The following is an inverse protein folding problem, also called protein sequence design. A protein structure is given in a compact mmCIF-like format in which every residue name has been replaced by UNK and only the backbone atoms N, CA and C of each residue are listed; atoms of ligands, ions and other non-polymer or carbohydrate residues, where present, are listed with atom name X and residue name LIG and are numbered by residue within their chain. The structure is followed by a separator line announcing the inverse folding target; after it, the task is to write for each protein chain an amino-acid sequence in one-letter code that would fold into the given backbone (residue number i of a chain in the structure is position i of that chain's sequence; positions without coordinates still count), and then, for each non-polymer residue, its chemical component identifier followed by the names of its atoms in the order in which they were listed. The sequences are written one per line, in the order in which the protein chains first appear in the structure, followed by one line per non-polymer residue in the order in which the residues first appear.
data_IF_972724025055
#
_entry.id   IF_972724025055
#
_cell.length_a   1.000
_cell.length_b   1.000
_cell.length_c   1.000
_cell.angle_alpha   90.00
_cell.angle_beta   90.00
_cell.angle_gamma   90.00
#
_symmetry.space_group_name_H-M   'P 1'
#
loop_
_entity.id
_entity.type
_entity.pdbx_description
1 polymer ?
#
# COMPACT_ATOMS: atom_id res chain seq x y z
N UNK A 1 -11.64 -1.09 -15.88
CA UNK A 1 -11.85 0.20 -15.18
C UNK A 1 -10.03 0.31 -14.46
N UNK A 2 -9.56 1.69 -14.56
CA UNK A 2 -8.20 2.03 -14.22
C UNK A 2 -8.14 1.61 -12.85
N UNK A 3 -6.93 0.77 -12.23
CA UNK A 3 -6.87 1.08 -10.71
C UNK A 3 -6.47 2.08 -10.01
N UNK A 4 -5.56 3.30 -11.12
CA UNK A 4 -5.48 4.57 -10.92
C UNK A 4 -5.84 5.53 -11.45
N UNK A 5 -6.73 6.47 -11.31
CA UNK A 5 -7.06 7.28 -12.47
C UNK A 5 -6.02 8.65 -12.25
N UNK A 6 -5.50 8.49 -13.47
CA UNK A 6 -4.72 9.78 -13.95
C UNK A 6 -5.01 10.88 -14.09
N UNK A 7 -6.49 10.83 -14.47
CA UNK A 7 -7.07 12.43 -14.71
C UNK A 7 -7.09 13.31 -13.43
N UNK A 8 -6.44 12.62 -11.98
CA UNK A 8 -7.01 13.27 -10.44
C UNK A 8 -5.70 14.03 -10.61
N UNK A 9 -6.00 15.28 -10.31
CA UNK A 9 -5.13 16.25 -9.20
C UNK A 9 -4.53 15.75 -8.08
N UNK A 10 -3.66 15.31 -7.94
CA UNK A 10 -2.60 14.68 -6.56
C UNK A 10 -2.71 16.09 -5.56
N UNK A 11 -2.43 17.32 -6.03
CA UNK A 11 -2.35 18.41 -5.42
C UNK A 11 -3.47 19.31 -4.82
N UNK A 12 -4.11 18.26 -4.79
CA UNK A 12 -6.06 19.17 -4.24
C UNK A 12 -6.39 17.78 -2.97
N UNK A 13 -6.67 18.38 -2.16
CA UNK A 13 -7.42 17.43 -1.14
C UNK A 13 -9.21 18.01 -1.26
N UNK A 14 -10.21 17.16 -1.80
CA UNK A 14 -11.14 17.49 -2.37
C UNK A 14 -12.06 17.80 -0.93
N UNK A 15 -11.96 18.40 -0.03
CA UNK A 15 -13.08 18.71 1.53
C UNK A 15 -13.33 17.89 2.68
N UNK A 16 -14.29 17.37 2.98
CA UNK A 16 -13.94 17.08 4.60
C UNK A 16 -14.39 15.90 5.11
N UNK A 17 -14.57 15.17 4.21
CA UNK A 17 -14.41 13.62 4.50
C UNK A 17 -12.93 12.93 4.26
N UNK A 18 -12.03 13.56 5.27
CA UNK A 18 -10.38 13.59 5.12
C UNK A 18 -10.36 11.88 5.78
N UNK A 19 -10.34 11.20 6.72
CA UNK A 19 -10.63 10.47 7.72
C UNK A 19 -12.00 9.77 7.72
N UNK A 20 -12.45 8.97 6.75
CA UNK A 20 -13.58 7.43 6.82
C UNK A 20 -13.61 7.25 8.48
N UNK A 21 -12.71 6.95 9.01
CA UNK A 21 -12.56 6.86 10.65
C UNK A 21 -11.39 6.75 11.05
N UNK A 22 -11.14 7.20 12.17
CA UNK A 22 -9.56 7.95 12.58
C UNK A 22 -8.59 6.41 13.07
N UNK A 23 -9.52 5.76 13.46
CA UNK A 23 -9.15 4.47 14.21
C UNK A 23 -9.27 3.47 13.65
N UNK A 24 -10.14 2.82 13.06
CA UNK A 24 -10.69 1.59 11.70
C UNK A 24 -11.13 2.26 10.64
N UNK A 25 -10.71 1.83 9.18
CA UNK A 25 -11.52 2.59 8.16
C UNK A 25 -11.45 0.62 7.30
N UNK A 26 -12.76 0.13 7.11
CA UNK A 26 -12.70 -0.84 5.94
C UNK A 26 -14.16 0.18 5.13
N UNK A 27 -13.31 0.46 3.48
CA UNK A 27 -13.70 1.06 2.50
C UNK A 27 -13.90 -0.30 1.39
N UNK A 28 -15.32 -0.80 0.88
CA UNK A 28 -15.07 -1.29 -0.30
C UNK A 28 -15.30 -0.39 -1.55
N UNK A 29 -14.65 -0.73 -3.00
CA UNK A 29 -14.87 -0.27 -4.29
C UNK A 29 -15.93 -0.28 -4.11
N UNK A 30 -16.56 1.25 -5.14
CA UNK A 30 -17.68 1.94 -5.41
C UNK A 30 -18.48 1.17 -6.79
N UNK A 31 -17.14 0.65 -7.74
CA UNK A 31 -18.34 0.57 -9.21
C UNK A 31 -17.88 -0.79 -9.88
N UNK A 32 -17.23 -1.60 -9.05
CA UNK A 32 -17.18 -3.33 -9.27
C UNK A 32 -15.83 -3.67 -8.81
N UNK A 33 -15.68 -4.83 -9.81
CA UNK A 33 -14.48 -5.79 -8.78
C UNK A 33 -13.25 -5.68 -8.32
N UNK A 34 -12.73 -5.32 -7.35
CA UNK A 34 -11.89 -5.01 -6.78
C UNK A 34 -10.59 -5.59 -7.17
N UNK A 35 -10.07 -4.95 -8.25
CA UNK A 35 -8.52 -5.44 -8.72
C UNK A 35 -7.58 -5.28 -7.06
N UNK A 36 -7.26 -4.26 -6.28
CA UNK A 36 -6.58 -3.94 -5.96
C UNK A 36 -7.27 -3.78 -4.11
N UNK A 37 -6.17 -4.76 -3.16
CA UNK A 37 -6.46 -4.12 -2.12
C UNK A 37 -5.29 -3.17 -1.09
N UNK A 38 -5.89 -2.70 -0.68
CA UNK A 38 -4.61 -2.06 0.38
C UNK A 38 -4.91 -2.48 1.92
N UNK A 39 -4.03 -2.76 2.30
CA UNK A 39 -3.75 -2.82 4.07
C UNK A 39 -2.90 -2.36 4.71
N UNK A 40 -3.20 -1.71 5.16
CA UNK A 40 -2.32 -0.19 6.51
C UNK A 40 -2.87 -0.10 7.54
N UNK A 41 -1.95 0.72 7.95
CA UNK A 41 -1.81 1.13 9.52
C UNK A 41 -2.68 2.17 9.64
N UNK A 42 -1.93 3.02 10.90
CA UNK A 42 -1.98 4.42 11.16
C UNK A 42 -2.00 5.96 10.40
N UNK A 43 -1.11 5.28 9.40
CA UNK A 43 -0.51 6.19 8.70
C UNK A 43 -2.02 6.34 7.13
N UNK A 44 -1.97 4.81 6.74
CA UNK A 44 -3.47 5.16 6.29
C UNK A 44 -4.55 5.52 6.57
N UNK A 45 -4.66 5.21 7.69
CA UNK A 45 -6.40 6.01 8.36
C UNK A 45 -6.37 6.85 8.31
N UNK A 46 -5.05 7.60 8.39
CA UNK A 46 -5.25 9.04 9.03
C UNK A 46 -5.18 10.21 7.87
N UNK A 47 -5.19 9.45 6.81
CA UNK A 47 -5.22 9.09 5.21
C UNK A 47 -6.28 8.53 4.13
N UNK A 48 -7.03 8.09 4.67
CA UNK A 48 -8.03 7.47 4.51
C UNK A 48 -8.97 7.79 3.04
N UNK A 49 -9.27 9.05 3.29
CA UNK A 49 -10.33 9.66 2.32
C UNK A 49 -9.22 10.04 1.03
N UNK A 50 -7.48 10.17 1.12
CA UNK A 50 -6.99 10.75 0.03
C UNK A 50 -6.52 8.76 -0.73
N UNK A 51 -6.20 8.04 0.14
CA UNK A 51 -5.95 6.87 -0.57
C UNK A 51 -7.48 6.25 -1.33
N UNK A 52 -8.81 6.78 -0.61
CA UNK A 52 -10.06 6.60 -1.45
C UNK A 52 -10.34 7.28 -2.78
N UNK A 53 -9.44 8.79 -2.64
CA UNK A 53 -9.62 9.25 -4.21
C UNK A 53 -8.55 8.59 -5.03
N UNK A 54 -7.33 8.65 -4.69
CA UNK A 54 -6.52 7.84 -5.67
C UNK A 54 -6.55 7.39 -6.07
N UNK A 55 -7.01 5.84 -5.26
CA UNK A 55 -7.79 4.46 -5.44
C UNK A 55 -9.39 4.46 -5.16
N UNK A 56 -10.15 4.86 -5.95
CA UNK A 56 -11.77 4.58 -6.07
C UNK A 56 -12.07 3.41 -6.10
N UNK A 57 -11.11 2.08 -6.66
CA UNK A 57 -11.58 0.90 -7.09
C UNK A 57 -11.31 0.04 -6.11
N UNK A 58 -9.90 0.42 -5.03
CA UNK A 58 -9.18 -0.05 -3.98
C UNK A 58 -10.52 -0.46 -2.74
N UNK A 59 -9.96 -1.94 -2.00
CA UNK A 59 -10.40 -2.52 -1.19
C UNK A 59 -9.34 -1.03 0.09
N UNK A 60 -10.01 -0.86 0.64
CA UNK A 60 -8.99 -0.06 1.75
C UNK A 60 -9.12 -0.77 2.97
N UNK A 61 -8.14 -1.29 3.77
CA UNK A 61 -8.74 -1.41 5.20
C UNK A 61 -7.27 -1.22 5.77
N UNK A 62 -7.43 0.08 6.97
CA UNK A 62 -6.99 0.65 8.22
C UNK A 62 -7.21 0.40 9.31
N UNK A 63 -6.20 0.54 10.12
CA UNK A 63 -6.18 0.45 11.57
C UNK A 63 -5.11 0.64 12.60
N UNK A 64 -5.26 2.14 12.87
CA UNK A 64 -4.23 2.56 14.20
C UNK A 64 -3.63 1.63 14.83
N UNK A 65 -2.02 1.58 15.20
CA UNK A 65 -1.15 0.33 15.44
C UNK A 65 -1.41 -1.05 14.74
N UNK A 66 -1.81 -1.45 13.78
CA UNK A 66 -2.16 -2.41 13.20
C UNK A 66 -0.73 -2.75 12.83
N UNK A 67 0.05 -4.31 13.32
CA UNK A 67 0.99 -4.89 13.00
C UNK A 67 0.84 -5.78 11.68
N UNK A 68 2.10 -5.93 11.03
CA UNK A 68 2.03 -6.92 10.23
C UNK A 68 1.21 -8.39 10.09
N UNK A 69 1.44 -8.90 11.54
CA UNK A 69 1.05 -10.38 11.69
C UNK A 69 -0.28 -10.31 11.63
N UNK A 70 -1.44 -8.69 11.83
CA UNK A 70 -2.63 -8.77 11.37
C UNK A 70 -3.06 -8.56 9.93
N UNK A 71 -2.24 -8.81 8.90
CA UNK A 71 -2.81 -9.23 7.59
C UNK A 71 -3.09 -10.23 7.29
N UNK A 72 -2.36 -11.37 7.93
CA UNK A 72 -2.55 -13.10 7.75
C UNK A 72 -4.21 -12.83 8.27
N UNK A 73 -4.84 -12.83 9.23
CA UNK A 73 -6.40 -13.32 9.71
C UNK A 73 -7.27 -12.35 8.78
N UNK A 74 -6.71 -11.42 8.68
CA UNK A 74 -7.42 -9.87 7.37
C UNK A 74 -8.07 -10.73 6.21
N UNK A 75 -6.82 -11.50 5.65
CA UNK A 75 -6.46 -11.62 4.37
C UNK A 75 -7.14 -13.17 3.91
N UNK A 76 -7.06 -14.03 5.28
CA UNK A 76 -8.04 -15.32 5.38
C UNK A 76 -9.78 -14.78 5.30
N UNK A 77 -9.63 -13.80 5.62
CA UNK A 77 -11.24 -13.49 6.28
C UNK A 77 -11.70 -13.12 4.55
N UNK A 78 -11.31 -12.37 3.80
CA UNK A 78 -11.34 -12.28 2.73
C UNK A 78 -11.31 -13.26 1.55
N UNK A 79 -10.47 -14.00 1.40
CA UNK A 79 -10.50 -15.14 1.30
C UNK A 79 -11.53 -16.00 1.48
N UNK A 80 -11.94 -15.88 2.57
CA UNK A 80 -13.48 -16.93 2.80
C UNK A 80 -14.52 -16.27 2.43
N UNK A 81 -14.50 -14.78 2.35
CA UNK A 81 -16.09 -14.01 1.82
C UNK A 81 -15.48 -13.63 0.25
N UNK A 82 -14.76 -14.51 -0.48
CA UNK A 82 -14.83 -13.98 -1.89
C UNK A 82 -14.12 -13.07 -2.21
N UNK A 83 -13.83 -12.10 -1.67
CA UNK A 83 -13.25 -10.34 -2.08
C UNK A 83 -12.12 -10.69 -2.42
N UNK A 84 -11.11 -11.54 -2.29
CA UNK A 84 -10.23 -11.62 -3.08
C UNK A 84 -9.91 -12.35 -4.50
N UNK A 85 -11.14 -12.60 -5.17
CA UNK A 85 -11.48 -13.28 -6.39
C UNK A 85 -11.29 -12.57 -7.48
N UNK A 86 -11.02 -11.47 -7.77
CA UNK A 86 -10.99 -10.55 -8.49
C UNK A 86 -9.67 -9.57 -8.53
N UNK A 87 -9.10 -9.42 -7.34
CA UNK A 87 -7.68 -9.34 -6.76
C UNK A 87 -6.67 -9.58 -7.33
N UNK A 88 -5.45 -8.63 -8.37
CA UNK A 88 -4.59 -8.98 -8.76
C UNK A 88 -3.50 -8.18 -7.84
N UNK A 89 -3.60 -7.02 -7.31
CA UNK A 89 -2.33 -6.34 -6.79
C UNK A 89 -2.93 -6.05 -5.05
N UNK A 90 -1.89 -6.43 -4.15
CA UNK A 90 -1.67 -5.75 -3.07
C UNK A 90 -0.96 -5.06 -2.27
N UNK A 91 -1.20 -3.70 -1.62
CA UNK A 91 -0.25 -2.99 -1.13
C UNK A 91 -0.59 -3.13 0.47
N UNK A 92 0.97 -3.61 1.11
CA UNK A 92 0.97 -3.22 2.62
C UNK A 92 1.80 -2.42 3.11
N UNK A 93 0.80 -1.29 3.85
CA UNK A 93 1.74 -0.20 4.64
C UNK A 93 1.36 -0.56 5.80
N UNK A 94 2.74 -1.52 6.36
CA UNK A 94 3.10 -2.00 7.50
C UNK A 94 3.80 -2.13 7.82
N UNK A 95 4.12 -1.78 9.25
CA UNK A 95 5.93 -2.40 9.51
C UNK A 95 5.87 -1.09 10.42
N UNK A 96 5.19 0.21 10.42
CA UNK A 96 5.66 1.05 11.54
C UNK A 96 5.75 0.94 12.64
N UNK A 97 4.27 -0.16 13.00
CA UNK A 97 3.62 -0.14 14.33
C UNK A 97 4.59 -1.52 15.16
N UNK A 98 5.37 -2.41 14.69
CA UNK A 98 6.21 -3.37 15.17
C UNK A 98 6.75 -4.00 14.16
N UNK A 99 7.86 -4.92 14.37
CA UNK A 99 8.58 -5.78 13.78
C UNK A 99 8.03 -6.80 13.03
N UNK A 100 8.34 -7.01 11.65
CA UNK A 100 7.78 -7.74 10.60
C UNK A 100 8.96 -9.00 10.58
N UNK A 101 8.12 -10.14 11.46
CA UNK A 101 8.58 -11.47 10.85
C UNK A 101 8.65 -12.00 9.59
N UNK A 102 9.97 -12.67 9.45
CA UNK A 102 10.33 -13.55 8.34
C UNK A 102 8.91 -14.65 7.93
N UNK A 103 8.75 -15.18 9.72
CA UNK A 103 7.28 -16.14 9.25
C UNK A 103 6.35 -15.63 8.92
N UNK A 104 5.89 -14.26 9.46
CA UNK A 104 4.42 -13.85 8.72
C UNK A 104 4.50 -13.22 7.26
N UNK A 105 5.61 -12.68 7.12
CA UNK A 105 5.97 -12.69 5.65
C UNK A 105 5.38 -13.33 4.65
N UNK A 106 6.69 -14.99 5.19
CA UNK A 106 6.45 -16.16 3.97
C UNK A 106 4.70 -16.57 4.06
N UNK A 107 4.16 -16.67 5.61
CA UNK A 107 2.77 -16.95 5.65
C UNK A 107 1.46 -15.87 4.82
N UNK A 108 1.98 -14.55 4.68
CA UNK A 108 1.37 -13.70 3.94
C UNK A 108 1.56 -14.09 2.51
N UNK A 109 2.76 -14.41 1.49
CA UNK A 109 3.05 -14.21 0.62
C UNK A 109 2.35 -15.74 0.31
N UNK A 110 2.28 -17.00 1.16
CA UNK A 110 1.48 -17.61 0.09
C UNK A 110 0.21 -17.83 0.02
N UNK A 111 -0.64 -16.84 1.60
CA UNK A 111 -1.73 -16.69 1.26
C UNK A 111 -2.28 -15.96 -0.01
N UNK A 112 -1.13 -14.94 -0.49
CA UNK A 112 -1.64 -14.06 -1.26
C UNK A 112 -1.44 -14.80 -2.63
N UNK A 113 -0.65 -15.84 -2.80
CA UNK A 113 -0.33 -16.37 -4.26
C UNK A 113 0.07 -15.87 -4.76
N UNK A 114 -0.29 -15.80 -6.44
CA UNK A 114 0.38 -15.26 -7.59
C UNK A 114 0.16 -13.37 -7.66
N UNK A 115 -0.61 -13.20 -6.64
CA UNK A 115 -0.66 -11.80 -6.73
C UNK A 115 0.30 -11.07 -6.67
N UNK A 116 0.61 -9.75 -7.10
CA UNK A 116 1.52 -8.77 -7.28
C UNK A 116 1.41 -7.96 -5.92
N UNK A 117 2.88 -7.69 -5.24
CA UNK A 117 2.67 -7.51 -3.64
C UNK A 117 3.58 -6.08 -3.71
N UNK A 118 3.08 -4.94 -3.36
CA UNK A 118 3.52 -3.70 -2.92
C UNK A 118 4.48 -3.60 -2.05
N UNK A 119 5.46 -3.56 -1.75
CA UNK A 119 5.42 -3.36 0.40
C UNK A 119 6.08 -1.57 0.83
N UNK A 120 5.20 -0.80 0.64
CA UNK A 120 5.32 0.08 1.64
C UNK A 120 6.52 0.20 2.61
N UNK A 121 7.79 0.61 2.17
CA UNK A 121 9.14 0.71 3.00
C UNK A 121 8.99 1.28 4.05
N UNK A 122 8.80 1.37 5.32
CA UNK A 122 8.67 2.27 6.43
C UNK A 122 9.88 3.10 6.78
N UNK A 123 9.70 4.28 7.69
CA UNK A 123 11.19 4.85 7.68
C UNK A 123 10.65 5.76 9.23
N UNK A 124 11.02 5.60 10.26
CA UNK A 124 10.57 5.81 11.35
C UNK A 124 11.86 6.07 12.54
N UNK A 125 11.96 6.72 13.26
CA UNK A 125 12.95 6.46 14.64
C UNK A 125 12.55 5.44 15.53
N UNK A 126 12.13 4.09 15.04
CA UNK A 126 12.12 2.80 15.81
C UNK A 126 13.26 2.12 15.89
N UNK A 127 13.28 0.91 17.07
CA UNK A 127 14.09 0.30 17.16
C UNK A 127 14.59 -0.90 15.98
N UNK A 128 13.15 -1.41 15.91
CA UNK A 128 12.82 -2.58 14.89
C UNK A 128 13.10 -1.95 13.33
N UNK A 129 12.87 -0.82 12.87
CA UNK A 129 13.08 -0.64 11.75
C UNK A 129 14.38 -0.73 10.64
N UNK A 130 15.40 -0.72 10.73
CA UNK A 130 16.09 -1.25 10.36
C UNK A 130 15.84 -2.85 10.45
N UNK A 131 15.45 -3.80 10.97
CA UNK A 131 15.29 -5.53 10.55
C UNK A 131 13.97 -5.14 9.42
N UNK A 132 13.22 -4.59 9.98
CA UNK A 132 11.91 -4.38 8.93
C UNK A 132 12.71 -3.97 7.46
N UNK A 133 13.00 -2.85 7.40
CA UNK A 133 13.83 -2.59 6.02
C UNK A 133 14.77 -3.57 5.46
N UNK A 134 15.36 -3.80 6.37
CA UNK A 134 16.56 -5.65 5.58
C UNK A 134 15.82 -6.61 5.12
N UNK A 135 14.41 -6.90 6.36
CA UNK A 135 13.55 -8.24 5.34
C UNK A 135 12.78 -7.50 4.85
N UNK A 136 12.37 -6.54 4.24
CA UNK A 136 11.52 -6.46 2.85
C UNK A 136 12.75 -5.92 1.17
N UNK A 137 13.93 -5.24 1.72
CA UNK A 137 14.88 -5.76 0.64
C UNK A 137 15.15 -7.23 0.51
N UNK A 138 15.29 -8.25 1.19
CA UNK A 138 15.35 -9.28 1.09
C UNK A 138 14.28 -10.27 -0.01
N UNK A 139 13.18 -9.78 0.84
CA UNK A 139 11.93 -10.68 0.33
C UNK A 139 11.79 -9.84 -1.08
N UNK A 140 11.82 -9.13 -1.29
CA UNK A 140 11.66 -8.57 -2.90
C UNK A 140 13.03 -8.78 -4.05
N UNK A 141 13.88 -9.01 -3.55
CA UNK A 141 15.00 -9.34 -4.10
C UNK A 141 14.69 -11.09 -4.16
N UNK A 142 13.81 -11.73 -4.02
CA UNK A 142 13.93 -13.63 -3.81
C UNK A 142 12.55 -13.29 -4.57
N UNK A 143 11.68 -12.57 -4.34
CA UNK A 143 10.15 -12.99 -4.69
C UNK A 143 10.01 -11.96 -6.19
N UNK A 144 9.40 -12.33 -7.11
CA UNK A 144 9.52 -11.56 -8.14
C UNK A 144 8.06 -11.00 -8.49
N UNK A 145 7.16 -11.42 -7.83
CA UNK A 145 5.82 -10.64 -7.57
C UNK A 145 5.71 -9.72 -6.15
N UNK A 146 7.18 -8.87 -5.48
CA UNK A 146 7.09 -8.25 -4.47
C UNK A 146 8.03 -7.40 -4.99
N UNK A 147 7.29 -5.81 -4.58
CA UNK A 147 7.72 -4.62 -4.81
C UNK A 147 7.73 -3.79 -3.73
N UNK A 148 8.57 -2.60 -4.26
CA UNK A 148 8.79 -1.95 -3.08
C UNK A 148 8.68 -0.62 -3.50
N UNK A 149 7.68 0.08 -3.01
CA UNK A 149 7.72 1.31 -2.26
C UNK A 149 8.48 1.98 -1.87
N UNK A 150 9.67 2.39 -2.41
CA UNK A 150 11.10 2.63 -1.43
C UNK A 150 10.46 4.52 -0.64
N UNK A 151 9.47 4.43 0.65
CA UNK A 151 9.18 5.66 1.51
C UNK A 151 10.62 5.97 2.39
N UNK A 152 10.93 5.19 2.46
CA UNK A 152 12.43 5.36 3.41
C UNK A 152 13.59 5.86 2.42
N UNK A 153 13.40 6.06 1.44
CA UNK A 153 14.36 6.88 0.58
C UNK A 153 13.94 7.80 0.03
N UNK A 154 12.44 8.47 -0.44
CA UNK A 154 11.90 9.11 -0.82
C UNK A 154 11.65 10.28 0.29
N UNK A 155 11.52 9.74 1.82
CA UNK A 155 11.35 10.68 2.51
C UNK A 155 13.25 10.86 3.52
N UNK A 156 13.83 10.79 2.70
CA UNK A 156 15.42 10.68 2.92
C UNK A 156 15.63 11.69 3.10
N UNK A 157 16.69 13.09 4.58
CA UNK A 157 16.90 13.78 4.82
C UNK A 157 15.55 14.85 3.97
N UNK A 158 14.25 14.92 3.98
CA UNK A 158 12.93 15.64 4.03
C UNK A 158 12.42 15.52 5.45
N UNK A 159 12.55 15.70 6.51
CA UNK A 159 12.02 15.94 7.93
C UNK A 159 10.96 16.46 8.41
N UNK A 160 10.61 17.49 6.79
CA UNK A 160 8.93 18.42 6.61
C UNK A 160 8.16 17.63 5.75
N UNK A 161 8.32 16.41 5.82
CA UNK A 161 7.47 15.71 5.31
C UNK A 161 6.56 14.81 6.26
N UNK A 162 6.88 15.27 7.61
CA UNK A 162 6.58 14.57 8.59
C UNK A 162 5.66 15.25 9.47
N UNK A 163 4.89 14.83 10.37
CA UNK A 163 4.68 15.32 11.51
C UNK A 163 6.14 15.21 12.61
N UNK A 164 5.91 15.81 14.21
CA UNK A 164 6.38 16.28 14.83
C UNK A 164 7.21 15.19 15.45
N UNK A 165 6.61 13.92 14.91
CA UNK A 165 7.07 12.00 15.64
C UNK A 165 7.86 11.53 14.65
N UNK A 166 7.84 12.27 13.62
CA UNK A 166 8.95 11.86 12.68
C UNK A 166 8.75 10.15 12.28
N UNK A 167 7.46 10.01 12.40
CA UNK A 167 6.23 8.39 12.11
C UNK A 167 5.13 8.87 10.97
N UNK A 168 4.78 9.42 11.50
CA UNK A 168 3.41 10.05 10.31
C UNK A 168 3.84 11.31 9.30
N UNK A 169 3.61 10.27 7.52
CA UNK A 169 3.49 12.13 6.81
C UNK A 169 2.53 12.85 7.50
N UNK A 170 2.76 14.16 7.23
CA UNK A 170 2.19 14.95 6.96
C UNK A 170 1.70 15.32 5.30
N UNK A 171 0.63 16.07 5.18
CA UNK A 171 0.00 16.28 3.20
C UNK A 171 1.20 16.85 2.67
N UNK A 172 2.51 16.99 2.60
CA UNK A 172 3.30 16.91 1.78
C UNK A 172 4.13 15.31 1.43
N UNK A 173 4.30 15.10 2.52
CA UNK A 173 4.60 13.54 2.61
C UNK A 173 4.01 12.39 2.61
N UNK A 174 2.62 12.68 2.46
CA UNK A 174 1.60 11.70 2.42
C UNK A 174 1.56 11.72 0.69
N UNK A 175 1.42 12.60 0.10
CA UNK A 175 1.45 13.08 -1.62
C UNK A 175 2.25 12.40 -2.08
N UNK A 176 4.16 12.50 -1.61
CA UNK A 176 4.51 11.84 -2.44
C UNK A 176 5.05 10.23 -1.89
N UNK A 177 4.19 9.42 -0.65
CA UNK A 177 4.22 8.60 -0.57
C UNK A 177 3.01 7.68 -1.55
N UNK A 178 1.86 8.29 -1.52
CA UNK A 178 1.11 7.45 -2.51
C UNK A 178 0.91 7.97 -3.69
N UNK A 179 1.79 9.07 -4.67
CA UNK A 179 1.75 8.97 -5.14
C UNK A 179 3.11 7.99 -5.93
N UNK A 180 3.98 8.16 -5.15
CA UNK A 180 5.02 6.31 -5.28
C UNK A 180 3.88 5.13 -5.67
N UNK A 181 3.26 4.87 -4.37
CA UNK A 181 2.65 3.71 -4.56
C UNK A 181 1.52 3.64 -6.28
N UNK A 182 1.02 4.47 -6.82
CA UNK A 182 0.66 4.60 -7.69
C UNK A 182 1.35 4.48 -8.81
N UNK A 183 2.39 5.05 -9.02
CA UNK A 183 3.37 4.83 -10.07
C UNK A 183 4.08 3.63 -10.17
N UNK A 184 4.56 2.99 -9.13
CA UNK A 184 4.84 1.30 -8.49
C UNK A 184 3.86 0.40 -9.29
N UNK A 185 2.45 0.76 -8.51
CA UNK A 185 1.45 -0.14 -9.32
C UNK A 185 0.99 -0.18 -10.80
N UNK A 186 1.40 1.16 -11.16
CA UNK A 186 1.20 1.38 -13.27
C UNK A 186 2.26 0.61 -13.52
N UNK A 187 3.46 0.46 -13.00
CA UNK A 187 4.42 0.41 -13.88
C UNK A 187 4.68 -1.44 -13.61
N UNK A 188 4.24 -1.37 -12.42
CA UNK A 188 3.72 -3.43 -12.71
C UNK A 188 2.70 -4.04 -13.30
N UNK A 189 1.21 -2.83 -13.37
CA UNK A 189 0.63 -3.28 -14.33
C UNK A 189 0.96 -3.58 -15.99
N UNK A 190 1.99 -2.69 -16.52
CA UNK A 190 2.49 -2.12 -17.68
C UNK A 190 3.88 -3.48 -17.94
N UNK A 191 4.13 -3.94 -16.99
CA UNK A 191 4.92 -5.12 -17.11
C UNK A 191 4.82 -6.12 -17.23
N UNK A 192 3.22 -7.01 -16.89
CA UNK A 192 2.52 -7.67 -16.89
C UNK A 192 1.73 -7.92 -18.30
N UNK A 193 1.62 -6.91 -18.73
CA UNK A 193 0.43 -6.68 -20.24
C UNK A 193 1.99 -5.56 -21.06
N UNK A 194 2.91 -6.72 -21.62
CA UNK A 194 3.54 -6.32 -22.85
C UNK A 194 2.60 -5.86 -24.24
N UNK A 195 3.01 -4.82 -24.41
CA UNK A 195 2.15 -3.90 -25.29
C UNK A 195 1.99 -4.83 -26.56
N UNK A 196 0.94 -4.90 -27.02
CA UNK A 196 -0.03 -5.78 -28.19
C UNK A 196 -0.01 -4.52 -29.39
N UNK A 197 0.97 -3.10 -29.44
CA UNK A 197 0.98 -2.07 -30.30
C UNK A 197 2.63 -2.11 -30.86
N UNK A 198 3.16 -2.63 -32.10
CA UNK A 198 4.69 -2.16 -32.33
C UNK A 198 4.93 -3.08 -33.47
N UNK A 199 3.84 -3.59 -34.08
CA UNK A 199 4.40 -3.62 -35.77
C UNK A 199 3.87 -2.75 -36.82
N UNK A 200 4.26 -1.82 -37.65
CA UNK A 200 3.96 -1.61 -38.63
C UNK A 200 4.92 -1.58 -39.84
N UNK A 201 4.47 -2.70 -40.26
CA UNK A 201 4.66 -2.54 -41.93
C UNK A 201 6.39 -1.92 -42.82
#
# INVERSE_FOLDING_TARGET
MALVDARNDFTQAPKPSYVLDKNSVVRFSEDGPTGLIIIGDSILTGWSGYFAHVFPNALIDGRVGRQFSSAIPIWEELQKTGLTRNVDYVVLELGTNGAVTPQNMRTFLRLAGHRQILLVMPEMPRSWEKEVQHLYLHIAATHPNVHLVRWDLLSRNHPGYFWVDRVHPNWRGIQVMVSAIAEELQQVIHSQTPDSQGEPS
#
